data_IF_684922308199
#
_entry.id   IF_684922308199
#
_cell.length_a   1.000
_cell.length_b   1.000
_cell.length_c   1.000
_cell.angle_alpha   90.00
_cell.angle_beta   90.00
_cell.angle_gamma   90.00
#
_symmetry.space_group_name_H-M   'P 1'
#
loop_
_entity.id
_entity.type
_entity.pdbx_description
1 polymer ?
#
# COMPACT_ATOMS: atom_id res chain seq x y z
N UNK A 1 -32.96 -43.12 27.58
CA UNK A 1 -31.55 -43.32 26.77
C UNK A 1 -30.96 -42.65 25.58
N UNK A 2 -31.33 -43.34 23.95
CA UNK A 2 -31.23 -42.70 23.37
C UNK A 2 -31.17 -41.04 22.72
N UNK A 3 -32.50 -40.81 23.65
CA UNK A 3 -32.37 -39.12 23.61
C UNK A 3 -31.82 -38.31 24.00
N UNK A 4 -30.87 -39.18 24.82
CA UNK A 4 -29.66 -38.31 26.36
C UNK A 4 -28.46 -38.37 25.01
N UNK A 5 -28.16 -39.35 24.62
CA UNK A 5 -27.12 -39.56 23.19
C UNK A 5 -27.37 -38.51 22.26
N UNK A 6 -28.38 -38.28 21.71
CA UNK A 6 -28.35 -37.06 20.39
C UNK A 6 -28.36 -36.30 20.71
N UNK A 7 -28.90 -35.24 22.20
CA UNK A 7 -28.66 -34.12 22.89
C UNK A 7 -27.18 -33.89 23.11
N UNK A 8 -25.90 -35.36 23.58
CA UNK A 8 -24.74 -34.63 23.98
C UNK A 8 -24.22 -34.91 22.66
N UNK A 9 -24.43 -35.69 21.44
CA UNK A 9 -23.49 -35.77 20.33
C UNK A 9 -24.06 -34.18 19.52
N UNK A 10 -25.29 -33.66 19.58
CA UNK A 10 -25.65 -32.38 19.14
C UNK A 10 -24.86 -31.27 20.07
N UNK A 11 -24.89 -30.96 21.26
CA UNK A 11 -23.63 -30.46 21.41
C UNK A 11 -22.36 -30.61 21.53
N UNK A 12 -21.89 -31.65 21.05
CA UNK A 12 -20.06 -31.75 20.70
C UNK A 12 -20.29 -31.42 19.26
N UNK A 13 -20.89 -31.26 18.50
CA UNK A 13 -20.96 -31.09 17.19
C UNK A 13 -21.25 -29.57 17.07
N UNK A 14 -21.56 -28.97 18.32
CA UNK A 14 -21.52 -27.47 18.11
C UNK A 14 -20.43 -26.52 18.49
N UNK A 15 -19.80 -27.63 19.61
CA UNK A 15 -18.25 -26.96 20.37
C UNK A 15 -17.45 -27.03 19.13
N UNK A 16 -17.50 -27.94 18.38
CA UNK A 16 -16.25 -28.11 17.09
C UNK A 16 -16.46 -27.06 16.19
N UNK A 17 -17.87 -25.94 16.05
CA UNK A 17 -17.94 -24.77 15.20
C UNK A 17 -17.17 -23.74 15.43
N UNK A 18 -16.38 -23.89 16.58
CA UNK A 18 -15.92 -22.26 17.49
C UNK A 18 -14.19 -22.40 16.72
N UNK A 19 -13.91 -23.67 16.74
CA UNK A 19 -12.10 -23.61 16.55
C UNK A 19 -11.51 -22.95 15.05
N UNK A 20 -12.15 -21.73 14.32
CA UNK A 20 -11.46 -21.68 13.26
C UNK A 20 -11.76 -20.08 12.79
N UNK A 21 -11.30 -19.57 14.01
CA UNK A 21 -11.06 -18.10 14.52
C UNK A 21 -9.32 -17.85 14.47
N UNK A 22 -9.01 -17.28 13.67
CA UNK A 22 -7.53 -16.97 13.34
C UNK A 22 -7.40 -15.91 14.48
N UNK A 23 -6.11 -15.69 15.11
CA UNK A 23 -5.88 -15.33 15.90
C UNK A 23 -5.55 -14.27 15.47
N UNK A 24 -5.90 -12.71 16.62
CA UNK A 24 -5.66 -11.38 15.82
C UNK A 24 -4.48 -10.52 16.81
N UNK A 25 -3.79 -10.09 15.45
CA UNK A 25 -2.08 -9.80 16.42
C UNK A 25 -2.44 -8.46 15.58
N UNK A 26 -1.61 -7.92 16.78
CA UNK A 26 -0.71 -6.18 16.26
C UNK A 26 0.60 -6.38 16.72
N UNK A 27 1.39 -6.22 15.57
CA UNK A 27 2.84 -6.21 15.71
C UNK A 27 3.55 -5.14 15.30
N UNK A 28 4.66 -4.44 14.96
CA UNK A 28 5.73 -3.82 14.56
C UNK A 28 7.13 -4.69 13.71
N UNK A 29 7.35 -4.00 13.06
CA UNK A 29 8.75 -4.84 12.25
C UNK A 29 9.25 -3.70 11.70
N UNK A 30 10.73 -3.80 11.70
CA UNK A 30 11.47 -3.05 11.18
C UNK A 30 12.28 -3.65 10.14
N UNK A 31 13.09 -2.98 8.93
CA UNK A 31 14.10 -3.28 8.26
C UNK A 31 15.40 -3.18 8.56
N UNK A 32 15.74 -2.82 10.06
CA UNK A 32 16.92 -2.90 10.47
C UNK A 32 16.48 -2.29 11.90
N UNK A 33 17.32 -3.19 12.70
CA UNK A 33 17.48 -2.48 14.52
C UNK A 33 18.99 -1.65 15.00
N UNK A 34 19.84 -1.51 13.56
CA UNK A 34 21.16 -1.42 13.45
C UNK A 34 21.08 -0.40 12.46
N UNK A 35 20.60 1.10 12.20
CA UNK A 35 20.94 1.75 11.68
C UNK A 35 21.95 3.00 11.44
N UNK A 36 22.73 2.98 10.41
CA UNK A 36 23.81 4.40 9.96
C UNK A 36 23.41 5.03 9.38
N UNK A 37 23.71 6.27 10.36
CA UNK A 37 23.30 7.71 9.75
C UNK A 37 23.12 8.13 7.95
N UNK A 38 22.40 8.90 7.94
CA UNK A 38 21.75 8.98 6.51
C UNK A 38 21.03 7.89 5.57
N UNK A 39 20.87 6.59 6.32
CA UNK A 39 20.13 5.65 5.91
C UNK A 39 18.41 5.82 6.62
N UNK A 40 17.70 5.38 5.76
CA UNK A 40 16.06 5.27 6.38
C UNK A 40 15.71 4.40 7.16
N UNK A 41 14.98 4.30 7.90
CA UNK A 41 14.08 3.09 8.71
C UNK A 41 13.21 3.06 8.47
N UNK A 42 12.94 1.50 7.47
CA UNK A 42 10.97 1.70 7.65
C UNK A 42 10.57 0.85 8.70
N UNK A 43 9.54 1.33 9.03
CA UNK A 43 8.80 0.61 10.14
C UNK A 43 7.34 0.14 9.25
N UNK A 44 7.37 -1.15 10.09
CA UNK A 44 5.76 -1.34 9.61
C UNK A 44 5.13 -2.11 10.85
N UNK A 45 3.60 -1.10 10.86
CA UNK A 45 2.68 -2.05 11.89
C UNK A 45 1.72 -2.74 11.23
N UNK A 46 1.65 -4.04 11.64
CA UNK A 46 0.95 -4.91 11.09
C UNK A 46 0.11 -5.63 11.95
N UNK A 47 -1.36 -5.57 11.83
CA UNK A 47 -2.51 -6.19 12.10
C UNK A 47 -3.06 -7.09 11.06
N UNK A 48 -3.11 -8.50 12.09
CA UNK A 48 -3.46 -9.86 10.89
C UNK A 48 -4.78 -10.08 11.86
N UNK A 49 -5.55 -10.53 10.95
CA UNK A 49 -7.08 -11.61 11.23
C UNK A 49 -8.21 -10.18 11.98
N UNK A 50 -7.84 -9.19 11.67
CA UNK A 50 -8.58 -7.84 12.22
C UNK A 50 -9.06 -7.15 11.33
N UNK A 51 -10.06 -6.19 12.05
CA UNK A 51 -10.46 -5.29 11.02
C UNK A 51 -10.07 -4.01 12.11
N UNK A 52 -9.18 -3.65 11.97
CA UNK A 52 -8.36 -1.99 12.37
C UNK A 52 -9.60 -1.02 12.15
N UNK A 53 -9.64 -0.33 12.97
CA UNK A 53 -10.32 1.30 13.56
C UNK A 53 -9.53 1.88 14.17
N UNK A 54 -9.47 3.22 14.02
CA UNK A 54 -8.84 4.34 14.74
C UNK A 54 -6.93 4.10 14.77
N UNK A 55 -6.19 3.73 13.84
CA UNK A 55 -5.26 3.54 14.25
C UNK A 55 -3.87 4.70 14.44
N UNK A 56 -3.49 5.15 15.46
CA UNK A 56 -2.88 5.44 16.37
C UNK A 56 -1.72 5.07 15.83
N UNK A 57 -0.56 6.12 15.42
CA UNK A 57 1.10 5.82 15.55
C UNK A 57 1.81 6.42 16.77
N UNK A 58 2.75 5.90 16.67
CA UNK A 58 3.70 6.26 18.17
C UNK A 58 4.60 7.76 17.79
N UNK A 59 4.51 8.58 18.26
CA UNK A 59 5.49 9.69 18.55
C UNK A 59 6.97 8.80 18.52
N UNK A 60 7.14 9.42 17.11
CA UNK A 60 8.84 9.08 16.68
C UNK A 60 10.23 9.82 17.21
N UNK A 61 9.85 9.40 18.32
CA UNK A 61 11.46 10.58 18.94
C UNK A 61 12.88 10.23 18.38
N UNK A 62 13.16 11.16 18.10
CA UNK A 62 15.10 11.35 17.64
C UNK A 62 14.64 10.75 16.20
N UNK A 63 14.04 10.73 15.34
CA UNK A 63 13.46 10.60 13.92
C UNK A 63 12.61 11.43 13.23
N UNK A 64 12.66 11.93 11.88
CA UNK A 64 12.02 12.82 11.11
C UNK A 64 11.06 12.00 10.23
N UNK A 65 9.91 11.95 10.32
CA UNK A 65 9.06 11.04 9.30
C UNK A 65 9.26 11.62 8.06
N UNK A 66 9.64 10.88 7.04
CA UNK A 66 10.00 11.63 5.28
C UNK A 66 9.06 11.12 4.89
N UNK A 67 7.99 10.05 4.70
CA UNK A 67 6.58 9.48 4.40
C UNK A 67 6.14 8.79 5.22
N UNK A 68 4.74 8.44 5.08
CA UNK A 68 3.87 7.91 5.54
C UNK A 68 3.06 8.48 6.16
N UNK A 69 1.65 7.59 6.60
CA UNK A 69 1.23 6.15 6.68
C UNK A 69 1.04 5.89 4.81
N UNK A 70 2.13 4.96 4.32
CA UNK A 70 1.73 4.07 2.99
C UNK A 70 0.75 2.78 4.07
N UNK A 71 -0.46 2.76 3.36
CA UNK A 71 -1.69 1.67 3.61
C UNK A 71 -1.82 0.43 2.79
N UNK A 72 -1.40 -0.48 3.34
CA UNK A 72 -1.71 -1.98 2.39
C UNK A 72 -2.23 -2.58 3.33
N UNK A 73 -3.85 -3.16 2.28
CA UNK A 73 -4.56 -4.58 2.88
C UNK A 73 -4.23 -5.76 1.96
N UNK A 74 -3.97 -6.62 2.41
CA UNK A 74 -4.32 -8.15 1.84
C UNK A 74 -5.37 -9.19 2.63
N UNK A 75 -5.76 -9.62 1.92
CA UNK A 75 -6.16 -11.24 2.17
C UNK A 75 -6.51 -12.50 1.00
N UNK A 76 -5.91 -13.65 2.45
CA UNK A 76 -5.42 -15.17 1.48
C UNK A 76 -6.21 -15.78 1.88
N UNK A 77 -7.01 -17.17 1.12
CA UNK A 77 -8.33 -17.77 1.83
C UNK A 77 -7.15 -19.02 1.43
N UNK A 78 -6.48 -19.85 2.07
CA UNK A 78 -4.95 -20.98 2.28
C UNK A 78 -6.08 -22.42 2.97
N UNK A 79 -6.56 -23.34 2.11
CA UNK A 79 -7.38 -24.63 2.39
C UNK A 79 -8.30 -24.15 3.39
N UNK A 80 -9.29 -22.73 3.43
CA UNK A 80 -10.44 -23.11 3.86
C UNK A 80 -10.55 -21.67 4.77
N UNK A 81 -8.43 -21.55 5.20
CA UNK A 81 -8.26 -20.64 6.65
C UNK A 81 -8.48 -18.98 6.07
N UNK A 82 -9.22 -18.43 6.00
CA UNK A 82 -8.86 -17.19 5.98
C UNK A 82 -7.75 -16.08 6.68
N UNK A 83 -6.69 -15.75 5.78
CA UNK A 83 -5.66 -14.82 6.48
C UNK A 83 -6.23 -13.11 5.98
N UNK A 84 -6.31 -12.34 6.71
CA UNK A 84 -6.37 -10.74 6.34
C UNK A 84 -5.45 -10.41 6.96
N UNK A 85 -4.92 -9.31 6.33
CA UNK A 85 -3.62 -8.66 6.67
C UNK A 85 -3.21 -7.39 6.35
N UNK A 86 -3.56 -6.38 7.23
CA UNK A 86 -3.67 -4.68 7.25
C UNK A 86 -2.03 -3.95 7.60
N UNK A 87 -1.40 -3.21 6.75
CA UNK A 87 -0.31 -2.83 7.26
C UNK A 87 -0.19 -1.48 7.14
N UNK A 88 0.31 -0.54 8.14
CA UNK A 88 0.82 0.88 8.24
C UNK A 88 2.62 0.60 7.51
N UNK A 89 3.09 1.69 7.00
CA UNK A 89 4.20 1.46 7.01
C UNK A 89 4.72 2.93 6.60
N UNK A 90 5.59 3.51 7.95
CA UNK A 90 6.71 4.55 7.56
C UNK A 90 7.82 4.30 7.42
N UNK A 91 8.38 5.87 6.81
CA UNK A 91 9.88 5.74 6.74
C UNK A 91 10.43 7.21 7.37
N UNK A 92 11.87 6.61 7.63
CA UNK A 92 12.31 7.36 9.05
C UNK A 92 13.44 7.84 8.53
N UNK A 93 13.65 9.19 9.08
CA UNK A 93 15.08 9.20 8.95
C UNK A 93 15.34 10.04 10.47
N UNK A 94 16.57 9.31 10.56
CA UNK A 94 17.35 9.29 12.62
C UNK A 94 17.71 10.70 12.06
N UNK A 95 17.72 11.98 12.91
CA UNK A 95 17.90 13.15 13.28
C UNK A 95 19.66 12.99 14.12
N UNK A 96 20.01 11.74 14.94
CA UNK A 96 21.51 11.88 15.58
C UNK A 96 21.68 10.34 16.12
N UNK A 97 22.84 10.18 16.19
CA UNK A 97 23.34 9.21 16.45
C UNK A 97 23.00 8.99 17.68
N UNK A 98 22.64 7.62 18.26
CA UNK A 98 21.99 7.38 19.88
C UNK A 98 21.42 5.94 19.80
N UNK A 99 20.83 5.65 21.18
CA UNK A 99 19.70 4.51 20.96
C UNK A 99 18.54 4.73 21.21
N UNK A 100 17.38 4.78 20.29
CA UNK A 100 15.66 5.24 20.51
C UNK A 100 14.95 4.26 20.72
N UNK A 101 13.90 4.04 21.28
CA UNK A 101 12.59 3.33 21.15
C UNK A 101 11.40 4.04 20.33
N UNK A 102 11.31 3.08 19.65
CA UNK A 102 10.05 3.00 18.64
C UNK A 102 8.93 2.67 19.60
N UNK A 103 8.29 3.75 20.25
CA UNK A 103 7.24 3.35 21.26
C UNK A 103 5.89 2.50 20.76
N UNK A 104 4.90 1.78 21.30
CA UNK A 104 3.82 1.26 21.11
C UNK A 104 2.77 2.17 20.02
N UNK A 105 2.31 1.48 18.54
CA UNK A 105 1.25 1.98 18.79
C UNK A 105 -0.01 1.30 19.00
N UNK A 106 -1.08 1.93 19.12
CA UNK A 106 -2.43 1.71 18.89
C UNK A 106 -3.51 1.19 17.69
N UNK A 107 -4.45 0.74 17.67
CA UNK A 107 -5.25 0.26 17.29
C UNK A 107 -6.64 -0.56 17.87
N UNK A 108 -7.74 0.13 17.34
CA UNK A 108 -9.12 -0.33 17.55
C UNK A 108 -9.53 -1.86 16.99
N UNK A 109 -9.83 -2.89 17.39
CA UNK A 109 -10.65 -4.09 16.83
C UNK A 109 -11.64 -4.24 17.80
N UNK A 110 -13.01 -4.32 16.95
CA UNK A 110 -14.16 -4.35 17.78
C UNK A 110 -14.07 -2.89 18.71
N UNK A 111 -14.35 -3.36 20.08
CA UNK A 111 -14.57 -3.20 21.73
C UNK A 111 -12.75 -2.59 22.07
N UNK A 112 -12.30 -3.25 21.57
CA UNK A 112 -10.77 -3.63 22.00
C UNK A 112 -10.13 -2.56 21.75
N UNK A 113 -8.99 -2.08 21.94
CA UNK A 113 -7.49 -1.18 21.84
C UNK A 113 -6.46 -2.49 22.18
N UNK A 114 -5.89 -2.69 20.82
CA UNK A 114 -4.34 -3.34 20.51
C UNK A 114 -3.30 -2.64 20.08
N UNK A 115 -2.15 -3.15 21.45
CA UNK A 115 -1.14 -2.43 20.97
C UNK A 115 0.20 -3.25 20.60
N UNK A 116 1.29 -2.57 20.00
CA UNK A 116 2.17 -3.26 19.74
C UNK A 116 3.22 -3.15 20.32
N UNK A 117 4.61 -4.05 20.51
CA UNK A 117 5.39 -4.15 21.58
C UNK A 117 6.63 -2.61 21.27
N UNK A 118 7.45 -2.08 22.22
CA UNK A 118 8.31 -1.51 21.92
C UNK A 118 9.44 -1.85 21.55
N UNK A 119 10.02 -1.10 20.57
CA UNK A 119 11.20 -1.49 19.79
C UNK A 119 12.20 -1.24 20.16
N UNK A 120 13.79 -1.37 20.34
CA UNK A 120 14.82 -0.85 20.47
C UNK A 120 15.54 0.08 18.69
N UNK A 121 15.98 1.01 18.52
CA UNK A 121 16.92 1.06 17.39
C UNK A 121 18.25 1.81 17.59
N UNK A 122 19.12 1.02 17.55
CA UNK A 122 20.52 2.06 17.97
C UNK A 122 21.10 2.44 16.10
N UNK A 123 21.40 3.70 16.33
CA UNK A 123 21.70 4.70 14.96
C UNK A 123 23.12 4.94 15.24
N UNK A 124 24.24 4.59 14.48
CA UNK A 124 25.60 4.53 14.47
C UNK A 124 26.17 5.69 13.36
N UNK A 125 27.32 6.36 13.69
CA UNK A 125 28.04 6.49 12.54
C UNK A 125 27.90 6.23 11.57
N UNK A 126 28.05 6.76 10.19
CA UNK A 126 28.05 6.08 8.83
C UNK A 126 29.55 7.10 8.06
N UNK A 127 30.60 7.19 8.36
CA UNK A 127 31.89 7.48 8.20
C UNK A 127 31.86 7.10 6.38
N UNK A 128 31.98 5.96 5.97
CA UNK A 128 31.72 5.33 4.76
C UNK A 128 30.78 5.83 3.62
N UNK A 129 29.72 6.16 4.35
CA UNK A 129 28.33 6.72 3.68
C UNK A 129 27.66 5.48 2.94
N UNK A 130 28.01 4.67 3.27
CA UNK A 130 26.87 2.33 3.13
C UNK A 130 25.67 2.67 3.33
N UNK A 131 25.42 2.47 2.01
CA UNK A 131 23.61 2.39 2.08
C UNK A 131 23.13 1.34 2.13
N UNK A 132 22.05 1.48 3.25
CA UNK A 132 21.35 0.30 3.91
C UNK A 132 19.99 0.54 3.13
N UNK A 133 20.04 -0.79 2.06
CA UNK A 133 18.54 -0.88 1.30
C UNK A 133 17.78 -2.00 2.08
N UNK A 134 16.51 -2.01 1.69
CA UNK A 134 15.96 -3.10 2.51
C UNK A 134 16.81 -4.61 2.23
N UNK A 135 16.41 -5.64 3.44
CA UNK A 135 17.27 -6.60 3.15
C UNK A 135 16.79 -7.37 1.72
N UNK A 136 17.57 -8.19 0.98
CA UNK A 136 17.15 -9.08 -0.03
C UNK A 136 16.34 -10.03 0.46
N UNK A 137 15.17 -10.50 0.28
CA UNK A 137 14.04 -10.80 0.68
C UNK A 137 12.89 -10.66 1.28
N UNK A 138 12.55 -9.32 1.37
CA UNK A 138 11.43 -8.66 1.87
C UNK A 138 10.44 -7.71 0.75
N UNK A 139 11.17 -7.80 -0.76
CA UNK A 139 10.22 -7.52 -1.31
C UNK A 139 8.59 -8.55 -1.64
N UNK A 140 7.34 -7.48 -1.04
CA UNK A 140 6.60 -8.44 -1.55
C UNK A 140 6.46 -9.09 -3.00
N UNK A 141 6.56 -10.43 -3.07
CA UNK A 141 6.12 -10.46 -4.67
C UNK A 141 4.83 -10.33 -4.41
N UNK A 142 4.22 -9.95 -5.52
CA UNK A 142 2.96 -9.34 -5.57
C UNK A 142 2.40 -11.13 -6.08
N UNK A 143 2.16 -11.74 -4.85
CA UNK A 143 1.39 -13.25 -4.91
C UNK A 143 -0.10 -13.56 -5.14
N UNK A 144 -0.06 -12.66 -6.32
CA UNK A 144 -1.74 -13.13 -6.85
C UNK A 144 -2.06 -14.41 -7.18
N UNK A 145 -2.51 -15.03 -5.53
CA UNK A 145 -3.13 -16.09 -6.01
C UNK A 145 -4.30 -16.30 -5.72
N UNK A 146 -4.97 -16.34 -6.72
CA UNK A 146 -6.58 -16.26 -6.59
C UNK A 146 -6.41 -18.32 -6.72
N UNK A 147 -7.70 -18.62 -6.03
CA UNK A 147 -8.15 -20.29 -5.89
C UNK A 147 -8.35 -20.49 -7.31
N UNK A 148 -8.14 -22.07 -8.32
CA UNK A 148 -8.47 -22.76 -9.00
C UNK A 148 -7.83 -21.66 -10.27
N UNK A 149 -5.91 -21.53 -10.00
CA UNK A 149 -5.51 -21.33 -11.15
C UNK A 149 -3.93 -21.59 -10.25
N UNK A 150 -2.68 -22.65 -10.97
CA UNK A 150 -1.69 -23.00 -10.23
C UNK A 150 -0.96 -22.29 -10.85
N UNK A 151 -0.22 -21.27 -10.02
CA UNK A 151 1.44 -20.66 -10.42
C UNK A 151 1.40 -20.10 -11.78
N UNK A 152 0.48 -18.88 -11.80
CA UNK A 152 0.99 -18.23 -13.01
C UNK A 152 2.67 -17.53 -12.39
N UNK A 153 3.92 -17.71 -12.85
CA UNK A 153 5.42 -17.16 -12.37
C UNK A 153 4.85 -16.11 -13.73
N UNK A 154 5.28 -14.88 -13.24
CA UNK A 154 5.51 -13.96 -14.18
C UNK A 154 6.71 -13.71 -14.69
N UNK A 155 8.00 -14.35 -14.73
CA UNK A 155 8.91 -14.59 -15.51
C UNK A 155 9.14 -15.47 -16.35
N UNK A 156 8.18 -16.37 -16.70
CA UNK A 156 7.37 -17.07 -18.29
C UNK A 156 6.69 -16.18 -19.31
N UNK A 157 6.95 -14.88 -18.97
CA UNK A 157 6.48 -14.09 -20.52
C UNK A 157 7.70 -14.64 -21.40
N UNK A 158 8.08 -15.38 -22.05
CA UNK A 158 8.67 -16.32 -22.77
C UNK A 158 8.17 -17.47 -23.85
N UNK A 159 6.92 -17.91 -23.44
CA UNK A 159 6.39 -18.45 -24.38
C UNK A 159 4.89 -19.49 -23.81
N UNK A 160 3.74 -18.90 -23.84
CA UNK A 160 2.16 -20.00 -23.68
C UNK A 160 1.68 -20.61 -24.65
N UNK A 161 1.67 -21.80 -24.65
CA UNK A 161 1.01 -22.56 -26.14
C UNK A 161 0.05 -23.03 -25.09
N UNK A 162 -1.36 -22.76 -24.77
CA UNK A 162 -2.52 -23.58 -24.97
C UNK A 162 -3.20 -24.24 -25.86
N UNK A 163 -3.32 -25.26 -25.50
CA UNK A 163 -4.49 -26.02 -26.41
C UNK A 163 -5.69 -25.81 -26.11
N UNK A 164 -6.49 -25.29 -27.35
CA UNK A 164 -7.95 -24.89 -27.15
C UNK A 164 -7.88 -23.24 -26.95
N UNK A 165 -7.39 -22.89 -27.33
CA UNK A 165 -7.43 -21.40 -27.24
C UNK A 165 -5.86 -20.77 -28.72
N UNK A 166 -6.60 -21.48 -29.82
CA UNK A 166 -6.09 -21.02 -31.13
C UNK A 166 -6.27 -19.76 -31.67
N UNK A 167 -7.08 -18.99 -30.75
CA UNK A 167 -7.13 -17.43 -31.50
C UNK A 167 -7.32 -15.95 -30.08
N UNK A 168 -6.39 -16.53 -29.16
CA UNK A 168 -6.55 -15.44 -28.53
C UNK A 168 -4.89 -14.76 -28.88
N UNK A 169 -5.08 -13.49 -29.37
CA UNK A 169 -3.99 -12.46 -29.41
C UNK A 169 -3.63 -11.09 -27.84
N UNK A 170 -3.14 -11.01 -27.65
CA UNK A 170 -3.06 -9.93 -26.22
C UNK A 170 -3.59 -8.80 -26.97
N UNK A 171 -3.68 -8.36 -27.87
CA UNK A 171 -4.07 -6.73 -28.51
C UNK A 171 -5.49 -7.31 -28.17
N UNK A 172 -6.29 -7.95 -27.74
CA UNK A 172 -7.77 -8.04 -27.74
C UNK A 172 -7.76 -7.74 -26.20
N UNK A 173 -6.93 -7.52 -25.70
CA UNK A 173 -6.97 -7.28 -23.67
C UNK A 173 -6.11 -5.88 -23.67
N UNK A 174 -5.88 -4.78 -25.02
CA UNK A 174 -5.16 -3.81 -24.89
C UNK A 174 -6.41 -2.65 -25.05
N UNK A 175 -6.34 -1.59 -24.28
CA UNK A 175 -7.11 -0.41 -25.02
C UNK A 175 -6.41 0.41 -25.81
N UNK A 176 -6.83 0.57 -26.94
CA UNK A 176 -6.55 1.04 -27.85
C UNK A 176 -5.50 2.23 -27.91
N UNK A 177 -4.31 2.03 -28.19
CA UNK A 177 -3.23 2.92 -27.79
C UNK A 177 -2.02 2.32 -26.43
N UNK A 178 -2.57 1.24 -25.90
CA UNK A 178 -1.11 1.27 -24.70
C UNK A 178 -0.68 -0.61 -25.44
N UNK A 179 0.86 -0.08 -26.29
CA UNK A 179 1.87 -1.14 -27.13
C UNK A 179 2.24 -0.48 -27.80
N UNK A 180 2.06 0.84 -28.55
CA UNK A 180 3.10 1.98 -29.12
C UNK A 180 3.76 2.51 -27.75
N UNK A 181 5.22 1.96 -28.23
CA UNK A 181 6.16 2.53 -27.49
C UNK A 181 5.61 3.87 -27.23
N UNK A 182 5.99 4.24 -26.17
CA UNK A 182 5.79 5.71 -25.94
C UNK A 182 7.27 6.66 -26.56
N UNK A 183 7.13 7.18 -27.73
CA UNK A 183 8.50 7.55 -28.46
C UNK A 183 8.09 9.23 -28.46
N UNK A 184 9.15 10.17 -27.94
CA UNK A 184 8.63 10.98 -27.77
C UNK A 184 9.17 12.05 -29.07
N UNK A 185 9.34 11.63 -30.03
CA UNK A 185 9.18 12.17 -31.21
C UNK A 185 7.70 12.00 -31.62
N UNK A 186 6.75 10.83 -31.68
CA UNK A 186 5.62 10.96 -31.96
C UNK A 186 4.56 11.89 -30.93
N UNK A 187 4.86 11.85 -29.88
CA UNK A 187 4.21 13.18 -29.16
C UNK A 187 4.61 14.60 -29.44
N UNK A 188 5.65 14.69 -29.49
CA UNK A 188 6.33 16.49 -29.99
C UNK A 188 5.60 16.52 -31.31
N UNK A 189 5.32 15.48 -32.48
CA UNK A 189 4.45 15.68 -33.64
C UNK A 189 3.18 15.83 -33.87
N UNK A 190 2.50 15.30 -32.30
CA UNK A 190 1.37 15.78 -32.36
C UNK A 190 0.80 16.74 -31.84
N UNK A 191 1.57 17.69 -30.40
CA UNK A 191 1.92 18.91 -30.23
C UNK A 191 1.82 20.41 -31.18
N UNK A 192 2.81 19.78 -32.47
CA UNK A 192 3.26 20.52 -33.60
C UNK A 192 1.67 20.51 -34.52
N UNK A 193 0.86 19.81 -34.34
CA UNK A 193 -0.16 19.71 -35.49
C UNK A 193 -1.35 20.12 -34.28
N UNK A 194 -1.33 20.63 -33.62
CA UNK A 194 -2.50 21.40 -32.53
C UNK A 194 -2.61 23.00 -33.49
N UNK A 195 -3.31 22.91 -34.41
CA UNK A 195 -3.22 24.66 -34.92
C UNK A 195 -3.88 25.48 -33.33
N UNK A 196 -3.46 26.91 -33.39
CA UNK A 196 -4.08 27.41 -31.77
C UNK A 196 -5.58 27.45 -32.05
N UNK A 197 -6.43 27.08 -30.92
CA UNK A 197 -7.50 27.21 -30.53
C UNK A 197 -7.81 28.76 -31.10
N UNK A 198 -8.46 29.28 -32.26
CA UNK A 198 -9.24 30.74 -32.19
C UNK A 198 -10.00 30.83 -31.93
N UNK A 199 -10.15 31.93 -30.32
CA UNK A 199 -11.00 32.45 -29.66
C UNK A 199 -12.13 32.60 -30.71
N UNK A 200 -13.32 32.69 -30.63
CA UNK A 200 -14.26 33.54 -31.32
C UNK A 200 -14.26 35.02 -30.71
N UNK A 201 -14.11 35.90 -32.17
CA UNK A 201 -13.99 37.34 -31.84
C UNK A 201 -15.21 37.99 -31.05
N UNK A 202 -15.97 37.86 -29.95
CA UNK A 202 -16.95 38.25 -29.45
C UNK A 202 -16.73 39.54 -29.55
N UNK A 203 -17.00 40.63 -30.37
CA UNK A 203 -18.11 41.74 -30.08
C UNK A 203 -16.82 43.11 -29.17
N UNK A 204 -16.53 43.89 -30.02
CA UNK A 204 -16.57 45.31 -29.48
C UNK A 204 -17.20 46.14 -29.25
N UNK A 205 -17.26 46.51 -27.79
CA UNK A 205 -17.94 47.24 -26.97
C UNK A 205 -18.10 48.82 -27.76
N UNK A 206 -18.91 48.66 -28.20
CA UNK A 206 -19.25 50.22 -29.20
C UNK A 206 -19.38 51.40 -27.79
N UNK A 207 -18.29 52.48 -27.68
CA UNK A 207 -18.75 53.48 -26.60
C UNK A 207 -19.73 54.43 -27.22
N UNK A 208 -20.44 55.10 -26.71
CA UNK A 208 -20.30 56.34 -26.53
C UNK A 208 -20.36 56.89 -25.24
N UNK A 209 -18.95 57.61 -25.27
CA UNK A 209 -19.28 59.42 -24.83
C UNK A 209 -19.64 59.38 -23.05
N UNK A 210 -18.89 60.81 -22.33
CA UNK A 210 -18.94 62.03 -21.05
C UNK A 210 -18.92 61.02 -20.38
N UNK A 211 -18.62 61.70 -19.30
CA UNK A 211 -18.12 63.03 -19.00
C UNK A 211 -17.11 62.86 -17.63
N UNK A 212 -15.50 63.47 -17.71
CA UNK A 212 -15.07 63.71 -16.54
C UNK A 212 -15.99 64.49 -15.05
N UNK A 213 -15.33 64.19 -14.02
CA UNK A 213 -15.58 65.06 -13.06
C UNK A 213 -14.46 64.51 -11.90
N UNK A 214 -13.24 65.80 -11.62
CA UNK A 214 -12.79 65.03 -10.65
C UNK A 214 -13.55 65.57 -9.08
N UNK A 215 -12.81 65.13 -8.48
CA UNK A 215 -12.72 65.85 -6.92
C UNK A 215 -12.08 64.79 -6.43
N UNK A 216 -10.83 65.83 -5.38
CA UNK A 216 -9.94 65.67 -4.31
C UNK A 216 -10.75 65.93 -3.12
N UNK A 217 -10.09 65.15 -1.86
CA UNK A 217 -10.59 65.76 -0.40
C UNK A 217 -12.01 65.10 -0.16
#
# INVERSE_FOLDING_TARGET
MKKVLFVTLALLSLSMLRAQQSEVRFTVEVNTDSLLMGNMLQVRFILENGQGQDFQAPYFNGFSVVSGPNYASSMSIVNGRTTQRLTYTFHLMPEDIGNYYIEPASIKVGDQYLETAPLEITVVSNPDGIKQGPAPGQQPMLQFSMPGFEQFDMRSFGNFDFPGFENFNMEDFMMPGFGDSFNLDSLMREFHQLQPYELPEGEQEGQPGKKRKTFKL
#
